data_IF_553681298517
#
_entry.id   IF_553681298517
#
_cell.length_a   1.000
_cell.length_b   1.000
_cell.length_c   1.000
_cell.angle_alpha   90.00
_cell.angle_beta   90.00
_cell.angle_gamma   90.00
#
_symmetry.space_group_name_H-M   'P 1'
#
loop_
_entity.id
_entity.type
_entity.pdbx_description
1 polymer ?
#
# COMPACT_ATOMS: atom_id res chain seq x y z
N UNK A 1 9.81 8.13 1.55
CA UNK A 1 8.36 7.70 2.19
C UNK A 1 7.79 6.56 1.92
N UNK A 2 7.32 6.05 3.23
CA UNK A 2 7.15 4.07 2.66
C UNK A 2 5.41 3.98 2.84
N UNK A 3 5.13 3.24 1.81
CA UNK A 3 4.30 2.72 1.15
C UNK A 3 3.87 1.68 1.29
N UNK A 4 2.33 1.03 2.07
CA UNK A 4 2.46 -0.60 2.20
C UNK A 4 0.63 -0.91 1.21
N UNK A 5 1.18 -1.63 0.53
CA UNK A 5 0.12 -1.85 -0.87
C UNK A 5 -0.39 -3.60 -0.31
N UNK A 6 -1.34 -3.98 -0.27
CA UNK A 6 -1.83 -5.60 0.03
C UNK A 6 -1.71 -5.89 -1.81
N UNK A 7 -1.42 -6.94 -2.03
CA UNK A 7 -1.09 -7.48 -3.30
C UNK A 7 -1.21 -8.70 -3.66
N UNK A 8 -1.96 -9.65 -4.99
CA UNK A 8 -2.14 -10.95 -5.51
C UNK A 8 -0.47 -11.64 -5.65
N UNK A 9 0.60 -11.00 -6.11
CA UNK A 9 1.94 -11.77 -6.33
C UNK A 9 2.96 -10.95 -5.61
N UNK A 10 4.10 -11.27 -6.25
CA UNK A 10 5.23 -10.46 -5.61
C UNK A 10 6.23 -10.18 -6.43
N UNK A 11 5.49 -10.02 -7.85
CA UNK A 11 6.62 -9.43 -8.77
C UNK A 11 6.03 -8.02 -9.19
N UNK A 12 6.54 -6.91 -8.82
CA UNK A 12 6.36 -5.69 -9.15
C UNK A 12 5.39 -5.37 -10.20
N UNK A 13 6.28 -5.48 -11.41
CA UNK A 13 5.29 -5.11 -12.40
C UNK A 13 4.27 -6.25 -12.88
N UNK A 14 3.93 -7.12 -12.21
CA UNK A 14 2.88 -7.83 -12.74
C UNK A 14 1.68 -8.16 -11.55
N UNK A 15 1.71 -7.36 -10.17
CA UNK A 15 1.22 -7.37 -8.98
C UNK A 15 -0.02 -6.75 -9.42
N UNK A 16 -0.87 -6.94 -8.39
CA UNK A 16 -2.53 -5.73 -8.88
C UNK A 16 -2.63 -5.89 -7.31
N UNK A 17 -2.95 -4.58 -6.94
CA UNK A 17 -3.79 -4.68 -5.10
C UNK A 17 -5.20 -5.53 -5.34
N UNK A 18 -5.04 -6.08 -4.27
CA UNK A 18 -6.13 -6.83 -3.56
C UNK A 18 -6.72 -6.25 -2.38
N UNK A 19 -8.09 -7.27 -2.48
CA UNK A 19 -8.22 -7.15 -0.77
C UNK A 19 -7.50 -7.19 0.14
N UNK A 20 -7.52 -6.63 1.44
CA UNK A 20 -6.82 -7.44 2.08
C UNK A 20 -7.15 -8.69 2.85
N UNK A 21 -8.59 -8.62 2.72
CA UNK A 21 -8.67 -10.45 3.01
C UNK A 21 -8.06 -11.60 2.12
N UNK A 22 -7.51 -11.02 0.63
CA UNK A 22 -7.21 -11.61 -0.43
C UNK A 22 -5.70 -11.78 -0.38
N UNK A 23 -5.20 -11.12 0.12
CA UNK A 23 -3.63 -10.50 -0.14
C UNK A 23 -2.48 -11.86 -0.20
N UNK A 24 -2.25 -11.96 -0.59
CA UNK A 24 -0.75 -12.85 -0.98
C UNK A 24 0.46 -12.25 -0.65
N UNK A 25 0.82 -11.15 -0.75
CA UNK A 25 2.01 -10.02 -0.14
C UNK A 25 1.72 -8.56 0.42
N UNK A 26 2.45 -8.15 1.35
CA UNK A 26 2.28 -6.97 1.23
C UNK A 26 3.10 -6.59 0.11
N UNK A 27 3.26 -5.45 -0.84
CA UNK A 27 4.26 -4.53 -1.31
C UNK A 27 4.21 -3.45 -0.63
N UNK A 28 5.79 -3.53 0.23
CA UNK A 28 6.27 -2.33 0.74
C UNK A 28 7.27 -1.14 -0.43
N UNK A 29 7.21 -0.39 -0.58
CA UNK A 29 7.25 0.63 -1.53
C UNK A 29 7.73 1.80 -1.01
N UNK A 30 9.22 1.72 -1.48
CA UNK A 30 10.16 3.03 -0.87
C UNK A 30 10.39 4.64 -1.83
N UNK A 31 9.99 5.56 -1.93
CA UNK A 31 9.72 6.59 -2.57
C UNK A 31 10.83 7.24 -1.77
N UNK A 32 11.49 7.91 -2.98
CA UNK A 32 12.52 8.97 -2.73
C UNK A 32 12.30 10.12 -3.77
N UNK A 33 12.31 11.18 -3.49
CA UNK A 33 12.06 12.05 -4.68
C UNK A 33 10.81 12.17 -5.47
N UNK A 34 10.12 11.56 -5.00
CA UNK A 34 8.74 11.10 -5.97
C UNK A 34 8.64 9.91 -6.97
N UNK A 35 10.20 9.34 -6.70
CA UNK A 35 10.53 8.14 -7.28
C UNK A 35 10.75 6.80 -6.41
N UNK A 36 10.54 5.56 -7.57
CA UNK A 36 9.94 4.50 -6.38
C UNK A 36 11.85 4.04 -6.46
N UNK A 37 12.24 3.53 -5.30
CA UNK A 37 13.83 3.71 -5.28
C UNK A 37 13.85 2.16 -5.00
N UNK A 38 12.52 1.36 -3.87
CA UNK A 38 12.71 0.09 -3.65
C UNK A 38 11.41 -0.36 -3.73
N UNK A 39 11.43 -1.68 -4.04
CA UNK A 39 10.28 -2.39 -3.69
C UNK A 39 10.08 -3.77 -3.49
N UNK A 40 9.80 -3.78 -2.07
CA UNK A 40 10.00 -5.02 -1.16
C UNK A 40 8.32 -6.08 -1.23
N UNK A 41 8.56 -7.25 -1.10
CA UNK A 41 7.28 -8.27 -0.46
C UNK A 41 7.28 -9.25 0.43
N UNK A 42 6.23 -8.96 1.60
CA UNK A 42 6.28 -9.67 2.35
C UNK A 42 5.46 -10.38 2.73
N UNK A 43 4.88 -11.37 3.71
CA UNK A 43 3.76 -12.08 3.51
C UNK A 43 3.24 -11.46 4.72
N UNK A 44 3.98 -10.85 6.07
CA UNK A 44 3.13 -10.23 7.00
C UNK A 44 4.02 -9.06 7.16
N UNK A 45 3.35 -7.90 7.12
CA UNK A 45 3.53 -6.37 7.35
C UNK A 45 4.49 -6.54 8.39
N UNK A 46 4.37 -7.17 9.71
CA UNK A 46 5.50 -7.31 10.52
C UNK A 46 7.00 -7.80 10.00
N UNK A 47 6.88 -8.17 9.10
CA UNK A 47 8.27 -9.06 8.67
C UNK A 47 9.23 -7.55 8.03
N UNK A 48 8.79 -6.28 7.88
CA UNK A 48 9.60 -5.19 6.57
C UNK A 48 10.39 -4.62 8.01
N UNK A 49 10.08 -4.47 9.29
CA UNK A 49 10.84 -4.16 10.73
C UNK A 49 10.84 -2.24 10.02
N UNK A 50 10.32 -1.95 9.25
CA UNK A 50 10.13 -0.64 8.32
C UNK A 50 9.21 0.48 8.95
N UNK A 51 9.67 1.40 9.06
CA UNK A 51 8.13 2.40 8.87
C UNK A 51 7.41 2.97 8.18
N UNK A 52 6.03 2.44 8.31
CA UNK A 52 5.08 2.89 7.23
C UNK A 52 4.17 4.32 7.55
N UNK A 53 4.32 4.89 6.50
CA UNK A 53 4.05 6.14 6.22
C UNK A 53 2.40 6.21 6.07
N UNK A 54 2.02 5.07 4.85
CA UNK A 54 1.04 5.28 4.32
C UNK A 54 0.23 3.65 3.88
N UNK A 55 -0.49 3.37 4.07
CA UNK A 55 -1.51 1.81 3.30
C UNK A 55 -2.41 2.41 2.59
N UNK A 56 -2.43 1.86 1.56
CA UNK A 56 -3.13 1.93 0.54
C UNK A 56 -4.34 0.58 0.03
N UNK A 57 -5.51 0.76 -0.20
CA UNK A 57 -5.91 -0.51 0.07
C UNK A 57 -7.25 -0.04 -1.07
N UNK A 58 -7.74 -1.21 -1.27
CA UNK A 58 -8.82 -1.44 -2.74
C UNK A 58 -10.47 -1.02 -2.39
N UNK A 59 -10.38 -1.38 -1.12
CA UNK A 59 -11.83 -0.92 -0.23
C UNK A 59 -11.51 -1.04 0.79
N UNK A 60 -12.62 -0.81 2.42
CA UNK A 60 -12.74 -0.11 3.69
C UNK A 60 -12.96 -1.27 4.24
N UNK A 61 -12.55 -1.55 5.42
CA UNK A 61 -12.53 -3.23 5.94
C UNK A 61 -12.13 -2.65 7.23
N UNK A 62 -12.72 -4.02 7.94
CA UNK A 62 -12.59 -3.81 9.71
C UNK A 62 -11.57 -4.46 10.07
N UNK A 63 -10.07 -4.44 8.83
CA UNK A 63 -8.50 -5.22 9.25
C UNK A 63 -7.92 -3.48 9.10
N UNK A 64 -8.45 -2.59 9.26
CA UNK A 64 -8.58 -1.02 9.25
C UNK A 64 -7.71 -0.29 10.76
N UNK A 65 -7.99 -1.20 11.55
CA UNK A 65 -7.88 -0.66 13.13
C UNK A 65 -6.48 -0.99 13.84
N UNK A 66 -5.82 -2.10 12.96
CA UNK A 66 -4.27 -2.31 13.39
C UNK A 66 -3.55 -0.28 12.98
N UNK A 67 -3.89 -0.31 11.57
CA UNK A 67 -3.13 1.08 11.02
C UNK A 67 -3.63 2.05 11.87
N UNK A 68 -4.55 2.17 12.14
CA UNK A 68 -5.10 3.56 13.20
C UNK A 68 -4.17 3.58 14.32
N UNK A 69 -4.25 2.19 15.18
CA UNK A 69 -3.14 2.23 16.13
C UNK A 69 -1.88 2.51 16.15
N UNK A 70 -1.55 2.37 15.18
CA UNK A 70 -0.22 2.69 14.71
C UNK A 70 0.17 4.06 13.58
N UNK A 71 -0.70 4.78 13.69
CA UNK A 71 -0.74 6.40 13.27
C UNK A 71 -0.41 6.24 11.71
N UNK A 72 -0.49 5.20 10.99
CA UNK A 72 -0.47 5.15 9.66
C UNK A 72 -1.66 5.54 9.08
N UNK A 73 -1.69 6.14 7.93
CA UNK A 73 -2.39 7.00 7.42
C UNK A 73 -3.22 6.31 6.24
N UNK A 74 -4.23 5.72 5.90
CA UNK A 74 -4.89 4.88 5.40
C UNK A 74 -5.35 5.85 3.82
N UNK A 75 -5.26 5.13 2.82
CA UNK A 75 -5.61 6.27 1.78
C UNK A 75 -6.25 4.42 0.75
N UNK A 76 -7.42 4.96 0.12
CA UNK A 76 -8.48 3.92 -0.81
C UNK A 76 -7.88 4.20 -2.60
N UNK A 77 -7.61 3.18 -2.98
CA UNK A 77 -7.27 3.13 -4.91
C UNK A 77 -8.75 2.33 -5.37
N UNK A 78 -9.36 2.94 -5.64
CA UNK A 78 -10.50 2.45 -6.00
C UNK A 78 -10.52 1.96 -7.59
N UNK A 79 -9.77 2.55 -8.33
CA UNK A 79 -9.75 2.24 -9.88
C UNK A 79 -7.93 2.06 -10.70
N UNK A 80 -7.14 2.17 -9.37
CA UNK A 80 -5.49 2.22 -9.83
C UNK A 80 -5.56 0.42 -9.20
N UNK A 81 -4.69 -0.31 -10.59
CA UNK A 81 -4.45 -1.22 -10.15
C UNK A 81 -3.34 -1.91 -9.93
N UNK A 82 -2.17 -1.81 -10.65
CA UNK A 82 -0.73 -1.61 -10.48
C UNK A 82 -0.32 -0.68 -9.60
N UNK A 83 0.81 -1.05 -8.78
CA UNK A 83 2.15 -0.32 -8.02
C UNK A 83 2.25 0.87 -8.23
N UNK A 84 2.67 0.89 -9.93
CA UNK A 84 3.26 2.31 -10.62
C UNK A 84 1.83 3.23 -10.64
N UNK A 85 0.68 2.50 -11.22
CA UNK A 85 -0.16 3.65 -11.38
C UNK A 85 -1.27 3.89 -9.93
N UNK A 86 -0.63 3.35 -9.07
CA UNK A 86 -0.93 3.76 -7.28
C UNK A 86 -0.03 4.67 -6.72
N UNK A 87 1.11 4.73 -7.20
CA UNK A 87 2.37 5.62 -6.97
C UNK A 87 1.93 6.83 -7.82
N UNK A 88 1.51 6.87 -8.42
CA UNK A 88 1.20 8.01 -9.55
C UNK A 88 0.15 8.87 -8.84
N UNK A 89 -0.81 8.04 -8.72
CA UNK A 89 -1.90 8.78 -8.12
C UNK A 89 -2.31 9.40 -6.74
N UNK A 90 -1.10 8.31 -6.13
CA UNK A 90 -0.79 8.85 -4.74
C UNK A 90 0.12 10.42 -4.67
N UNK A 91 1.09 10.31 -5.75
CA UNK A 91 2.03 11.88 -6.25
C UNK A 91 1.60 12.94 -6.50
N UNK A 92 -0.23 12.63 -7.03
CA UNK A 92 -0.46 13.79 -7.91
C UNK A 92 -1.91 13.96 -6.87
N UNK A 93 -1.92 13.42 -5.37
CA UNK A 93 -3.04 13.30 -4.53
C UNK A 93 -4.45 12.88 -4.71
N UNK A 94 -4.34 12.03 -5.79
CA UNK A 94 -5.77 11.61 -6.64
C UNK A 94 -6.24 10.30 -5.42
N UNK A 95 -5.52 10.03 -4.39
CA UNK A 95 -6.14 8.77 -3.43
C UNK A 95 -7.08 9.67 -2.51
N UNK A 96 -7.90 8.63 -2.84
CA UNK A 96 -9.08 8.89 -1.08
C UNK A 96 -8.39 8.79 0.17
N UNK A 97 -8.72 9.81 0.91
CA UNK A 97 -7.72 9.54 2.06
C UNK A 97 -9.14 8.93 3.06
N UNK A 98 -8.99 8.10 3.97
CA UNK A 98 -9.80 7.39 4.77
C UNK A 98 -9.34 8.09 5.73
N UNK A 99 -10.67 8.50 6.78
CA UNK A 99 -10.77 8.66 7.89
C UNK A 99 -10.94 7.50 8.77
N UNK A 100 -10.04 7.04 8.75
CA UNK A 100 -9.40 5.59 9.94
C UNK A 100 -9.12 6.57 11.74
#
# INVERSE_FOLDING_TARGET
MNILIPVDCNKRHEAIICAIEDLSYWAYVELDEGQIVNCEFFKDKKESNCWIDYAVIINETDYLWDFKQKNISVLEAPTQKSIDEIVEAFLLGKLKTLKV
#
